data_IF_172544290615
#
_entry.id   IF_172544290615
#
_cell.length_a   1.000
_cell.length_b   1.000
_cell.length_c   1.000
_cell.angle_alpha   90.00
_cell.angle_beta   90.00
_cell.angle_gamma   90.00
#
_symmetry.space_group_name_H-M   'P 1'
#
loop_
_entity.id
_entity.type
_entity.pdbx_description
1 polymer ?
#
# COMPACT_ATOMS: atom_id res chain seq x y z
N UNK A 1 9.81 20.95 11.87
CA UNK A 1 8.88 20.55 11.20
C UNK A 1 9.03 21.49 9.80
N UNK A 2 9.06 21.90 9.67
CA UNK A 2 9.51 23.16 7.74
C UNK A 2 10.19 22.07 7.49
N UNK A 3 11.79 21.67 8.41
CA UNK A 3 12.64 21.36 7.26
C UNK A 3 12.43 19.32 6.94
N UNK A 4 11.53 18.93 7.52
CA UNK A 4 11.11 17.60 7.00
C UNK A 4 9.79 17.95 5.55
N UNK A 5 8.87 18.92 6.29
CA UNK A 5 8.23 18.49 4.78
C UNK A 5 8.64 19.00 3.69
N UNK A 6 9.90 20.07 3.84
CA UNK A 6 10.84 20.50 2.71
C UNK A 6 11.80 18.96 1.95
N UNK A 7 12.16 18.76 2.96
CA UNK A 7 12.83 17.28 2.73
C UNK A 7 12.22 16.19 1.86
N UNK A 8 10.77 16.00 2.27
CA UNK A 8 9.69 15.03 1.55
C UNK A 8 9.75 15.34 0.74
N UNK A 9 9.13 16.95 0.39
CA UNK A 9 8.71 16.90 -1.25
C UNK A 9 10.02 17.25 -2.08
N UNK A 10 11.30 17.15 -1.68
CA UNK A 10 12.39 17.10 -2.68
C UNK A 10 12.59 16.44 -2.89
N UNK A 11 12.51 14.79 -2.08
CA UNK A 11 12.16 13.26 -2.44
C UNK A 11 11.48 13.41 -3.63
N UNK A 12 10.10 13.34 -3.34
CA UNK A 12 9.33 12.98 -4.50
C UNK A 12 9.45 13.61 -4.90
N UNK A 13 9.74 15.00 -5.43
CA UNK A 13 10.53 15.24 -7.11
C UNK A 13 11.31 15.20 -7.24
N UNK A 14 12.23 14.27 -6.94
CA UNK A 14 13.54 13.90 -6.94
C UNK A 14 13.14 12.68 -7.98
N UNK A 15 11.87 11.69 -7.05
CA UNK A 15 11.57 10.59 -7.90
C UNK A 15 10.67 10.85 -8.42
N UNK A 16 9.75 11.39 -9.08
CA UNK A 16 9.17 12.10 -9.91
C UNK A 16 9.71 12.52 -11.46
N UNK A 17 11.28 12.92 -11.47
CA UNK A 17 11.65 13.71 -12.29
C UNK A 17 12.85 11.92 -12.65
N UNK A 18 13.17 10.86 -11.92
CA UNK A 18 13.66 9.86 -12.22
C UNK A 18 13.37 9.14 -13.40
N UNK A 19 14.24 9.37 -14.56
CA UNK A 19 13.76 8.94 -15.92
C UNK A 19 14.28 7.36 -16.28
N UNK A 20 14.80 6.53 -15.14
CA UNK A 20 14.71 5.08 -14.98
C UNK A 20 13.41 4.44 -14.66
N UNK A 21 12.26 5.51 -14.37
CA UNK A 21 10.99 4.50 -14.15
C UNK A 21 10.07 5.19 -15.23
N UNK A 22 9.23 4.21 -15.54
CA UNK A 22 8.27 3.72 -16.62
C UNK A 22 7.03 4.72 -16.78
N UNK A 23 6.52 5.34 -15.31
CA UNK A 23 5.80 6.76 -15.18
C UNK A 23 6.31 8.22 -16.07
N UNK A 24 7.48 8.05 -15.43
CA UNK A 24 8.61 9.57 -15.71
C UNK A 24 7.97 9.70 -17.79
N UNK A 25 8.05 9.39 -18.51
CA UNK A 25 7.18 9.67 -19.74
C UNK A 25 6.09 10.14 -19.60
N UNK A 26 5.36 9.16 -19.09
CA UNK A 26 3.58 10.40 -18.54
C UNK A 26 3.54 11.63 -18.14
N UNK A 27 4.57 11.31 -16.73
CA UNK A 27 4.72 12.93 -16.03
C UNK A 27 5.03 14.21 -16.84
N UNK A 28 6.45 13.24 -17.56
CA UNK A 28 6.82 14.69 -19.02
C UNK A 28 5.74 15.19 -19.69
N UNK A 29 5.55 14.03 -20.27
CA UNK A 29 3.95 14.75 -21.92
C UNK A 29 2.80 15.12 -20.70
N UNK A 30 2.50 14.86 -19.10
CA UNK A 30 1.51 15.92 -18.98
C UNK A 30 1.83 17.23 -18.31
N UNK A 31 3.03 17.39 -18.06
CA UNK A 31 4.13 18.64 -17.76
C UNK A 31 3.92 19.69 -18.79
N UNK A 32 4.57 18.66 -19.88
CA UNK A 32 4.58 19.73 -21.05
C UNK A 32 3.29 20.17 -21.54
N UNK A 33 2.26 19.54 -21.75
CA UNK A 33 0.76 19.85 -22.34
C UNK A 33 0.43 21.17 -21.05
N UNK A 34 0.33 20.77 -19.72
CA UNK A 34 -0.73 21.10 -18.89
C UNK A 34 0.17 22.35 -18.60
N UNK A 35 1.67 22.58 -18.89
CA UNK A 35 2.01 23.42 -17.92
C UNK A 35 2.10 23.36 -16.14
N UNK A 36 2.02 22.27 -15.58
CA UNK A 36 1.79 22.29 -14.05
C UNK A 36 3.05 21.45 -13.59
N UNK A 37 3.44 21.69 -12.67
CA UNK A 37 4.49 20.76 -12.12
C UNK A 37 3.89 19.46 -12.06
N UNK A 38 5.10 18.56 -12.33
CA UNK A 38 4.73 16.74 -11.85
C UNK A 38 4.48 16.55 -10.70
N UNK A 39 4.82 17.28 -9.73
CA UNK A 39 4.07 16.73 -8.31
C UNK A 39 2.90 17.28 -7.97
N UNK A 40 2.26 18.46 -8.63
CA UNK A 40 0.65 18.79 -8.07
C UNK A 40 -0.42 17.64 -8.86
N UNK A 41 0.44 17.49 -10.15
CA UNK A 41 -0.10 16.28 -10.86
C UNK A 41 -0.45 15.05 -10.37
N UNK A 42 1.05 14.67 -9.42
CA UNK A 42 1.08 13.59 -8.62
C UNK A 42 0.03 13.44 -7.51
N UNK A 43 0.15 14.83 -6.46
CA UNK A 43 -0.85 15.16 -5.95
C UNK A 43 -2.49 15.14 -6.08
N UNK A 44 -2.50 15.83 -7.05
CA UNK A 44 -3.68 15.81 -8.21
C UNK A 44 -4.26 14.17 -7.76
N UNK A 45 -3.46 13.56 -8.91
CA UNK A 45 -3.88 12.17 -9.23
C UNK A 45 -4.05 11.18 -7.75
N UNK A 46 -3.37 11.73 -6.62
CA UNK A 46 -4.00 10.99 -5.10
C UNK A 46 -4.73 11.11 -4.76
N UNK A 47 -5.06 12.29 -4.84
CA UNK A 47 -6.61 12.89 -4.27
C UNK A 47 -7.71 12.47 -5.18
N UNK A 48 -7.50 12.40 -6.38
CA UNK A 48 -8.79 11.70 -7.24
C UNK A 48 -8.63 10.41 -6.62
N UNK A 49 -7.76 9.30 -6.55
CA UNK A 49 -7.91 8.18 -6.03
C UNK A 49 -8.16 7.78 -4.56
N UNK A 50 -8.17 8.86 -3.43
CA UNK A 50 -8.65 9.20 -2.21
C UNK A 50 -9.97 9.52 -2.36
N UNK A 51 -10.84 10.53 -2.93
CA UNK A 51 -11.67 10.31 -3.27
C UNK A 51 -12.94 9.49 -3.88
N UNK A 52 -12.26 8.61 -5.06
CA UNK A 52 -12.86 7.60 -6.04
C UNK A 52 -12.63 6.37 -4.85
N UNK A 53 -11.85 5.92 -4.19
CA UNK A 53 -11.84 5.30 -2.94
C UNK A 53 -13.10 5.83 -1.81
N UNK A 54 -13.06 6.67 -1.46
CA UNK A 54 -14.58 7.07 -1.02
C UNK A 54 -16.25 7.24 -1.19
N UNK A 55 -16.42 7.21 -2.46
CA UNK A 55 -17.20 7.55 -3.60
C UNK A 55 -17.58 7.00 -4.08
N UNK A 56 -16.24 6.22 -5.15
CA UNK A 56 -16.57 5.39 -6.15
C UNK A 56 -17.40 4.62 -6.44
N UNK A 57 -18.22 4.08 -7.41
CA UNK A 57 -18.59 2.55 -7.89
C UNK A 57 -17.38 1.59 -7.84
N UNK A 58 -17.54 0.41 -7.49
CA UNK A 58 -16.30 -0.53 -7.87
C UNK A 58 -14.82 -0.14 -7.06
N UNK A 59 -15.14 0.61 -5.50
CA UNK A 59 -14.21 0.96 -5.09
C UNK A 59 -13.35 -0.26 -4.64
N UNK A 60 -13.70 -1.39 -4.24
CA UNK A 60 -12.99 -2.71 -3.65
C UNK A 60 -12.44 -2.78 -4.55
N UNK A 61 -12.33 -2.61 -6.21
CA UNK A 61 -12.20 -3.72 -7.32
C UNK A 61 -10.23 -2.77 -7.44
N UNK A 62 -10.65 -1.04 -7.14
CA UNK A 62 -9.09 -0.28 -7.05
C UNK A 62 -8.74 -0.54 -5.76
N UNK A 63 -9.14 -0.99 -4.87
CA UNK A 63 -8.75 -1.44 -2.90
C UNK A 63 -7.45 -2.76 -3.37
N UNK A 64 -8.53 -3.74 -3.87
CA UNK A 64 -7.69 -4.96 -3.87
C UNK A 64 -6.73 -4.90 -5.28
N UNK A 65 -6.24 -4.40 -5.96
CA UNK A 65 -5.32 -4.05 -7.20
C UNK A 65 -4.39 -3.15 -6.43
N UNK A 66 -4.54 -2.08 -5.70
CA UNK A 66 -3.51 -1.60 -4.86
C UNK A 66 -2.98 -2.50 -4.07
N UNK A 67 -3.72 -3.38 -3.41
CA UNK A 67 -3.37 -4.11 -2.55
C UNK A 67 -2.24 -5.14 -2.44
N UNK A 68 -2.92 -5.63 -4.06
CA UNK A 68 -1.95 -6.64 -4.31
C UNK A 68 -0.79 -6.34 -5.43
N UNK A 69 -0.96 -5.92 -6.23
CA UNK A 69 -0.65 -5.31 -7.71
C UNK A 69 1.30 -4.67 -7.25
N UNK A 70 1.39 -3.94 -6.51
CA UNK A 70 2.74 -3.48 -5.69
C UNK A 70 3.15 -4.47 -5.02
N UNK A 71 2.34 -4.73 -3.96
CA UNK A 71 2.99 -6.22 -3.09
C UNK A 71 3.78 -6.96 -3.86
N UNK A 72 3.05 -7.67 -5.02
CA UNK A 72 3.24 -8.64 -5.65
C UNK A 72 4.64 -8.55 -6.58
N UNK A 73 4.87 -7.21 -7.12
CA UNK A 73 5.73 -6.81 -8.09
C UNK A 73 7.45 -6.68 -7.26
N UNK A 74 7.06 -6.61 -5.80
CA UNK A 74 8.37 -6.29 -4.58
C UNK A 74 8.48 -7.84 -4.38
N UNK A 75 7.48 -8.63 -4.07
CA UNK A 75 7.84 -10.08 -3.89
C UNK A 75 8.36 -10.81 -5.47
N UNK A 76 8.11 -10.25 -6.23
CA UNK A 76 8.85 -10.77 -7.34
C UNK A 76 10.03 -10.95 -7.74
N UNK A 77 10.64 -9.52 -7.21
CA UNK A 77 11.91 -9.04 -7.24
C UNK A 77 12.98 -9.55 -6.32
N UNK A 78 11.57 -9.48 -4.98
CA UNK A 78 12.58 -10.29 -3.79
C UNK A 78 12.86 -11.73 -3.91
N UNK A 79 11.80 -12.35 -4.30
CA UNK A 79 12.78 -13.82 -4.91
C UNK A 79 13.64 -13.72 -5.96
N UNK A 80 14.23 -13.34 -6.50
CA UNK A 80 14.97 -13.28 -7.25
C UNK A 80 16.39 -12.53 -6.87
N UNK A 81 16.25 -12.33 -5.21
CA UNK A 81 17.35 -11.57 -4.41
C UNK A 81 18.16 -12.47 -3.50
N UNK A 82 19.29 -12.58 -2.94
CA UNK A 82 19.14 -13.50 -2.50
C UNK A 82 18.92 -13.75 -0.60
N UNK A 83 18.36 -12.49 -0.32
CA UNK A 83 18.36 -11.71 1.02
C UNK A 83 17.02 -12.38 1.78
N UNK A 84 17.42 -13.24 2.36
CA UNK A 84 15.97 -13.46 3.10
C UNK A 84 14.84 -12.33 3.91
N UNK A 85 15.44 -11.15 4.40
CA UNK A 85 14.86 -10.70 4.92
C UNK A 85 13.89 -9.95 4.36
N UNK A 86 13.53 -9.53 3.46
CA UNK A 86 12.67 -9.35 2.21
C UNK A 86 11.61 -10.13 2.40
N UNK A 87 11.92 -11.46 1.72
CA UNK A 87 10.76 -12.59 1.51
C UNK A 87 10.07 -12.41 3.18
N UNK A 88 10.72 -12.51 4.20
CA UNK A 88 9.70 -12.31 5.73
C UNK A 88 8.60 -10.99 5.85
N UNK A 89 9.38 -9.99 4.95
CA UNK A 89 8.44 -8.95 5.30
C UNK A 89 7.47 -8.84 3.80
N UNK A 90 6.75 -9.52 3.24
CA UNK A 90 5.95 -9.91 2.11
C UNK A 90 5.37 -10.66 2.53
N UNK A 91 6.04 -12.18 3.11
CA UNK A 91 4.90 -13.29 3.42
C UNK A 91 4.11 -12.50 4.47
N UNK A 92 4.73 -11.51 5.43
CA UNK A 92 3.70 -11.60 6.63
C UNK A 92 2.97 -10.60 6.17
N UNK A 93 2.83 -9.78 5.02
CA UNK A 93 1.95 -8.72 4.67
C UNK A 93 1.01 -9.77 3.69
N UNK A 94 1.61 -10.76 3.45
CA UNK A 94 0.21 -11.65 2.72
C UNK A 94 -0.24 -12.40 3.57
N UNK A 95 -0.17 -12.70 4.80
CA UNK A 95 -0.73 -13.08 5.92
C UNK A 95 -1.97 -12.27 6.45
N UNK A 96 -1.26 -11.20 6.67
CA UNK A 96 -2.49 -9.74 6.92
C UNK A 96 -3.36 -9.72 6.09
N UNK A 97 -3.03 -9.98 4.93
CA UNK A 97 -3.49 -9.55 3.49
C UNK A 97 -5.18 -10.98 3.42
N UNK A 98 -4.48 -11.80 4.01
CA UNK A 98 -5.15 -13.37 3.71
C UNK A 98 -6.44 -12.88 4.64
N UNK A 99 -5.93 -13.02 6.17
CA UNK A 99 -6.97 -12.89 7.15
C UNK A 99 -8.04 -11.67 7.01
N UNK A 100 -7.40 -10.28 6.45
CA UNK A 100 -8.50 -9.25 5.86
C UNK A 100 -9.15 -10.06 5.23
N UNK A 101 -8.51 -10.79 4.24
CA UNK A 101 -9.82 -10.67 2.82
C UNK A 101 -10.57 -12.06 3.10
N UNK A 102 -10.40 -12.85 4.50
CA UNK A 102 -11.32 -13.65 4.62
C UNK A 102 -12.55 -13.10 5.55
N UNK A 103 -11.93 -12.16 6.30
CA UNK A 103 -13.00 -11.67 7.60
C UNK A 103 -13.53 -10.90 6.69
N UNK A 104 -13.06 -10.14 5.65
CA UNK A 104 -13.86 -9.06 4.71
C UNK A 104 -15.68 -9.97 4.12
N UNK A 105 -14.54 -11.02 3.70
CA UNK A 105 -16.01 -11.71 2.79
C UNK A 105 -17.42 -12.52 3.49
N UNK A 106 -16.86 -13.11 5.05
CA UNK A 106 -17.54 -13.12 6.03
C UNK A 106 -18.43 -12.12 6.71
N UNK A 107 -17.78 -11.29 6.59
CA UNK A 107 -18.49 -9.69 7.23
C UNK A 107 -18.77 -8.78 6.30
N UNK A 108 -19.78 -9.35 5.10
CA UNK A 108 -20.69 -8.06 4.37
C UNK A 108 -21.16 -7.19 4.88
N UNK A 109 -21.98 -7.23 6.51
CA UNK A 109 -22.50 -6.48 6.93
C UNK A 109 -21.64 -5.15 7.73
N UNK A 110 -20.18 -5.72 8.11
CA UNK A 110 -19.22 -4.86 8.45
C UNK A 110 -19.35 -3.88 7.66
N UNK A 111 -18.82 -3.98 6.15
CA UNK A 111 -18.36 -3.42 5.48
C UNK A 111 -19.61 -3.03 4.50
N UNK A 112 -20.54 -2.83 4.77
CA UNK A 112 -21.86 -1.74 4.58
C UNK A 112 -21.83 -0.85 6.06
N UNK A 113 -21.76 -1.50 6.81
CA UNK A 113 -21.85 -0.53 8.36
C UNK A 113 -20.74 0.50 8.36
N UNK A 114 -19.39 0.57 7.98
CA UNK A 114 -18.25 1.55 8.30
C UNK A 114 -18.99 2.23 7.27
N UNK A 115 -18.69 3.24 7.39
CA UNK A 115 -18.23 4.64 6.25
C UNK A 115 -17.14 4.67 5.37
N UNK A 116 -16.75 4.75 4.39
CA UNK A 116 -15.43 4.82 4.01
C UNK A 116 -14.52 3.54 4.20
N UNK A 117 -15.42 2.33 4.39
CA UNK A 117 -14.83 1.20 4.38
C UNK A 117 -13.46 0.91 3.23
N UNK A 118 -13.63 1.05 1.97
CA UNK A 118 -12.40 1.09 1.35
C UNK A 118 -11.37 2.23 1.06
N UNK A 119 -11.95 3.12 1.17
CA UNK A 119 -10.26 4.02 2.08
C UNK A 119 -9.53 3.81 2.80
N UNK A 120 -10.69 3.47 4.00
CA UNK A 120 -9.53 2.68 5.62
C UNK A 120 -8.81 1.54 5.15
N UNK A 121 -9.22 0.70 4.60
CA UNK A 121 -8.59 -0.73 4.03
C UNK A 121 -7.36 -0.17 3.34
N UNK A 122 -7.91 0.57 2.18
CA UNK A 122 -6.90 1.05 1.63
C UNK A 122 -5.02 1.72 2.21
N UNK A 123 -5.71 2.70 2.80
CA UNK A 123 -4.63 2.95 3.93
C UNK A 123 -4.07 2.42 4.75
N UNK A 124 -4.53 0.90 5.48
CA UNK A 124 -4.22 -0.03 5.94
C UNK A 124 -3.08 -0.87 5.10
N UNK A 125 -3.62 -1.08 4.17
CA UNK A 125 -2.78 -1.80 3.39
C UNK A 125 -1.28 -0.94 3.31
N UNK A 126 -1.60 0.18 2.94
CA UNK A 126 -0.24 0.98 2.39
C UNK A 126 0.05 1.05 3.50
N UNK A 127 -0.15 1.54 5.00
CA UNK A 127 0.86 1.15 6.03
C UNK A 127 1.50 0.01 6.33
N UNK A 128 0.71 -1.22 5.96
CA UNK A 128 1.23 -2.24 6.02
C UNK A 128 2.43 -2.71 4.93
N UNK A 129 2.92 -2.06 3.66
CA UNK A 129 3.92 -2.11 2.35
C UNK A 129 4.69 -1.12 2.97
N UNK A 130 4.58 0.12 3.91
CA UNK A 130 5.77 1.29 4.12
C UNK A 130 7.09 0.39 4.36
N UNK A 131 8.33 0.42 3.95
CA UNK A 131 9.37 0.52 4.41
C UNK A 131 9.79 0.33 5.99
N UNK A 132 9.19 0.62 6.57
CA UNK A 132 9.29 0.87 7.99
C UNK A 132 10.06 -1.01 8.67
N UNK A 133 10.83 -0.54 10.17
CA UNK A 133 10.70 -1.80 10.58
C UNK A 133 10.05 -2.91 11.25
N UNK A 134 8.74 -1.54 11.58
CA UNK A 134 7.63 -1.94 12.35
C UNK A 134 6.41 -1.73 11.66
N UNK A 135 6.50 -1.96 10.38
CA UNK A 135 5.17 -1.67 9.22
C UNK A 135 3.75 -2.40 10.13
N UNK A 136 2.68 -2.45 9.94
CA UNK A 136 1.78 -2.31 9.82
C UNK A 136 1.59 -4.26 9.82
N UNK A 137 1.93 -4.63 9.12
CA UNK A 137 2.03 -6.13 8.81
C UNK A 137 2.68 -7.17 9.71
N UNK A 138 4.21 -6.44 10.19
CA UNK A 138 4.89 -7.29 11.30
C UNK A 138 4.00 -6.48 12.56
N UNK A 139 3.16 -5.41 13.03
CA UNK A 139 2.84 -4.92 14.36
C UNK A 139 1.55 -5.99 14.44
N UNK A 140 1.05 -6.09 13.39
CA UNK A 140 -0.30 -7.44 13.23
C UNK A 140 0.23 -8.81 13.64
N UNK A 141 1.11 -9.12 12.88
CA UNK A 141 1.51 -10.39 12.82
C UNK A 141 1.94 -10.75 14.61
N UNK A 142 3.37 -9.83 14.91
CA UNK A 142 3.54 -10.21 16.33
C UNK A 142 2.62 -9.97 17.42
N UNK A 143 1.88 -9.03 17.13
CA UNK A 143 0.34 -8.86 17.93
C UNK A 143 -0.95 -9.55 18.41
N UNK A 144 -0.86 -9.80 16.95
CA UNK A 144 -2.13 -10.62 16.91
C UNK A 144 -2.10 -12.09 16.09
N UNK A 145 -1.48 -12.43 15.21
CA UNK A 145 -1.18 -13.73 14.53
C UNK A 145 -0.42 -14.61 15.42
N UNK A 146 0.75 -14.07 15.66
CA UNK A 146 1.79 -14.87 16.19
C UNK A 146 1.62 -15.97 17.99
N UNK A 147 0.68 -15.06 18.51
CA UNK A 147 0.35 -15.62 19.60
C UNK A 147 -0.72 -16.40 20.02
N UNK A 148 -1.71 -16.59 19.22
CA UNK A 148 -2.67 -17.73 18.45
C UNK A 148 -1.97 -18.92 17.93
N UNK A 149 -1.19 -18.36 17.13
CA UNK A 149 -0.51 -19.69 15.88
C UNK A 149 0.59 -20.38 17.06
N UNK A 150 1.17 -19.58 18.17
CA UNK A 150 1.77 -20.51 18.37
C UNK A 150 1.28 -21.35 19.79
N UNK A 151 0.18 -20.84 20.40
CA UNK A 151 -0.72 -21.63 21.10
C UNK A 151 -1.29 -22.88 20.58
N UNK A 152 -1.62 -22.90 19.08
CA UNK A 152 -2.07 -24.23 18.32
C UNK A 152 -1.60 -25.07 18.06
N UNK A 153 0.21 -23.97 17.95
CA UNK A 153 1.48 -25.11 17.16
C UNK A 153 1.43 -25.90 18.15
N UNK A 154 1.93 -25.48 19.89
CA UNK A 154 2.28 -26.52 20.69
C UNK A 154 1.54 -27.65 21.29
N UNK A 155 0.21 -26.88 20.46
CA UNK A 155 -0.61 -28.54 20.95
C UNK A 155 -0.77 -30.01 20.22
N UNK A 156 0.56 -29.42 19.24
CA UNK A 156 0.61 -31.13 18.30
C UNK A 156 2.28 -31.57 19.07
#
# INVERSE_FOLDING_TARGET
>A
MANKIDEVRTSIETSLKDESKPWTKIFNLAEVKTGVPRLYIFLGGVAIVVLYLAFGYAAQILCNAIGVAYPAYVSMKAIETRTKEDDTKWLTYWVIYGVLSVFEHVSLFLVQAIPFYWLLKCVFFIWCMVPIENNGANFMYHRVILPYFKKYEKSK
#
